data_IF_979247750607
#
_entry.id   IF_979247750607
#
_cell.length_a   1.000
_cell.length_b   1.000
_cell.length_c   1.000
_cell.angle_alpha   90.00
_cell.angle_beta   90.00
_cell.angle_gamma   90.00
#
_symmetry.space_group_name_H-M   'P 1'
#
loop_
_entity.id
_entity.type
_entity.pdbx_description
1 polymer ?
#
# COMPACT_ATOMS: atom_id res chain seq x y z
N UNK A 1 0.73 6.02 16.83
CA UNK A 1 -0.27 5.19 17.06
C UNK A 1 -0.17 4.31 15.60
N UNK A 2 -0.40 3.31 15.69
CA UNK A 2 -0.23 2.74 13.90
C UNK A 2 -1.60 2.97 13.73
N UNK A 3 -2.15 2.92 12.29
CA UNK A 3 -3.08 3.41 11.31
C UNK A 3 -3.31 1.73 11.05
N UNK A 4 -4.20 1.09 11.40
CA UNK A 4 -4.37 -0.20 10.58
C UNK A 4 -5.17 0.02 8.81
N UNK A 5 -4.40 -0.34 8.28
CA UNK A 5 -4.81 -0.68 6.92
C UNK A 5 -6.18 -1.70 6.70
N UNK A 6 -5.59 -3.26 6.95
CA UNK A 6 -6.53 -4.38 7.12
C UNK A 6 -5.68 -5.06 8.10
N UNK A 7 -5.92 -6.53 8.07
CA UNK A 7 -5.92 -7.46 8.98
C UNK A 7 -4.09 -7.78 9.02
N UNK A 8 -3.45 -7.38 8.09
CA UNK A 8 -2.46 -7.84 7.92
C UNK A 8 -1.14 -6.84 7.77
N UNK A 9 -1.30 -5.44 7.89
CA UNK A 9 -0.60 -4.34 7.50
C UNK A 9 -1.56 -3.12 8.09
N UNK A 10 -0.45 -2.24 8.88
CA UNK A 10 -0.59 -1.03 9.43
C UNK A 10 0.13 -0.56 9.39
N UNK A 11 0.39 1.18 9.64
CA UNK A 11 0.71 2.52 9.26
C UNK A 11 1.67 2.74 10.40
N UNK A 12 2.74 3.56 10.96
CA UNK A 12 2.93 4.00 11.58
C UNK A 12 4.24 5.12 10.82
N UNK A 13 4.56 5.99 11.66
CA UNK A 13 5.97 7.08 11.23
C UNK A 13 6.44 7.81 12.54
N UNK A 14 7.61 7.70 11.91
CA UNK A 14 8.54 8.47 12.93
C UNK A 14 8.87 9.48 12.02
N UNK A 15 10.12 10.03 12.67
CA UNK A 15 10.49 12.05 12.68
C UNK A 15 11.02 12.06 10.97
N UNK A 16 11.54 10.90 10.41
CA UNK A 16 11.91 10.49 8.87
C UNK A 16 11.40 9.60 8.11
N UNK A 17 10.58 8.78 8.26
CA UNK A 17 10.29 7.54 7.49
C UNK A 17 8.40 7.14 7.81
N UNK A 18 8.51 6.74 6.82
CA UNK A 18 6.57 5.53 6.87
C UNK A 18 7.13 4.21 7.01
N UNK A 19 6.61 4.05 8.14
CA UNK A 19 6.80 2.09 8.56
C UNK A 19 5.11 1.46 8.32
N UNK A 20 6.03 0.39 7.26
CA UNK A 20 4.89 -0.44 7.24
C UNK A 20 4.97 -1.63 8.22
N UNK A 21 4.24 -1.72 8.98
CA UNK A 21 4.26 -3.11 10.00
C UNK A 21 3.47 -4.66 9.11
N UNK A 22 4.58 -5.33 9.19
CA UNK A 22 3.10 -6.49 8.38
C UNK A 22 3.63 -7.76 9.36
N UNK A 23 1.91 -7.75 9.95
CA UNK A 23 1.74 -8.64 10.61
C UNK A 23 1.25 -10.31 9.97
N UNK A 24 2.33 -11.44 9.84
CA UNK A 24 2.18 -12.60 9.77
C UNK A 24 1.41 -13.24 11.03
N UNK A 25 0.50 -14.20 11.23
CA UNK A 25 0.23 -14.28 11.91
C UNK A 25 1.13 -16.26 12.84
N UNK A 26 1.33 -15.89 13.92
CA UNK A 26 2.76 -16.87 14.41
C UNK A 26 3.58 -16.70 14.15
N UNK A 27 4.23 -15.36 13.49
CA UNK A 27 5.60 -14.79 13.35
C UNK A 27 5.87 -13.39 14.00
N UNK A 28 6.88 -12.97 14.09
CA UNK A 28 7.23 -11.77 14.53
C UNK A 28 6.73 -10.42 13.42
N UNK A 29 6.53 -9.76 13.50
CA UNK A 29 5.80 -8.46 12.55
C UNK A 29 7.37 -8.29 12.09
N UNK A 30 7.09 -7.87 11.02
CA UNK A 30 8.12 -6.87 9.90
C UNK A 30 8.10 -5.77 9.63
N UNK A 31 8.69 -5.31 9.67
CA UNK A 31 9.21 -3.62 9.58
C UNK A 31 9.79 -3.18 8.17
N UNK A 32 8.78 -2.50 7.53
CA UNK A 32 9.16 -1.87 6.67
C UNK A 32 9.97 -0.72 6.60
N UNK A 33 10.81 0.22 6.13
CA UNK A 33 11.23 1.28 6.22
C UNK A 33 10.98 2.22 5.13
N UNK A 34 10.23 3.44 5.15
CA UNK A 34 9.97 4.00 3.49
C UNK A 34 10.39 5.83 3.81
N UNK A 35 11.16 6.14 2.96
CA UNK A 35 11.46 7.73 3.15
C UNK A 35 10.19 8.55 2.86
N UNK A 36 9.70 7.89 1.64
CA UNK A 36 8.27 9.16 1.44
C UNK A 36 7.23 8.04 1.02
N UNK A 37 5.66 8.78 0.99
CA UNK A 37 4.54 7.72 1.69
C UNK A 37 4.28 7.40 -0.18
N UNK A 38 4.96 7.41 -1.45
CA UNK A 38 4.71 7.21 -2.25
C UNK A 38 5.05 5.95 -2.88
N UNK A 39 6.63 5.54 -2.11
CA UNK A 39 7.15 4.67 -2.03
C UNK A 39 6.49 3.29 -1.47
N UNK A 40 6.02 3.77 0.06
CA UNK A 40 4.73 3.26 0.73
C UNK A 40 4.28 2.79 -0.10
N UNK A 41 3.05 2.99 -0.80
CA UNK A 41 1.95 3.06 -1.54
C UNK A 41 2.31 2.08 -2.85
N UNK A 42 3.58 2.76 -3.64
CA UNK A 42 3.58 1.23 -4.53
C UNK A 42 3.96 -0.20 -3.64
N UNK A 43 4.59 -0.05 -2.81
CA UNK A 43 5.05 -1.05 -2.07
C UNK A 43 4.33 -2.28 -1.74
N UNK A 44 3.13 -1.77 -1.10
CA UNK A 44 1.69 -2.31 -0.82
C UNK A 44 0.70 -2.46 -2.31
N UNK A 45 0.50 -1.30 -3.09
CA UNK A 45 -0.15 -1.82 -4.26
C UNK A 45 0.63 -3.13 -4.95
N UNK A 46 2.17 -2.78 -5.59
CA UNK A 46 2.62 -3.90 -5.72
C UNK A 46 2.75 -4.97 -5.15
N UNK A 47 2.67 -5.10 -3.52
CA UNK A 47 2.85 -6.67 -3.15
C UNK A 47 0.95 -7.10 -3.31
N UNK A 48 -0.05 -6.63 -2.78
CA UNK A 48 -1.78 -6.96 -3.06
C UNK A 48 -1.55 -7.51 -4.41
N UNK A 49 -1.01 -6.85 -5.39
CA UNK A 49 -0.97 -7.10 -7.05
C UNK A 49 -0.36 -8.49 -6.97
N UNK A 50 0.97 -8.99 -7.20
CA UNK A 50 1.41 -10.20 -6.35
C UNK A 50 0.60 -11.24 -5.67
N UNK A 51 -0.09 -11.46 -5.04
CA UNK A 51 -1.08 -11.81 -4.26
C UNK A 51 -1.92 -12.63 -5.35
N UNK A 52 -3.28 -10.69 -5.69
CA UNK A 52 -3.17 -11.41 -6.89
C UNK A 52 -3.29 -12.31 -8.19
N UNK A 53 -2.12 -12.04 -8.89
CA UNK A 53 -2.12 -12.89 -9.74
C UNK A 53 -1.30 -14.06 -9.47
N UNK A 54 -0.79 -14.28 -8.28
CA UNK A 54 -0.40 -15.73 -8.01
C UNK A 54 -2.17 -16.68 -7.77
N UNK A 55 -2.91 -15.85 -7.78
CA UNK A 55 -4.59 -16.65 -7.46
C UNK A 55 -5.38 -17.00 -8.60
N UNK A 56 -4.67 -15.87 -9.69
CA UNK A 56 -5.59 -15.87 -10.79
C UNK A 56 -4.78 -16.18 -11.94
N UNK A 57 -5.19 -17.44 -12.91
CA UNK A 57 -4.41 -16.78 -14.45
C UNK A 57 -5.33 -15.70 -15.07
N UNK A 58 -4.67 -14.56 -14.59
CA UNK A 58 -5.49 -13.26 -14.72
C UNK A 58 -4.50 -13.03 -16.32
N UNK A 59 -5.47 -13.65 -17.51
CA UNK A 59 -5.23 -13.48 -18.36
C UNK A 59 -5.06 -11.81 -19.49
N UNK A 60 -3.77 -10.96 -18.47
CA UNK A 60 -3.76 -9.66 -18.85
C UNK A 60 -3.88 -9.71 -20.59
N UNK A 61 -4.89 -9.88 -21.12
CA UNK A 61 -4.90 -8.92 -22.16
C UNK A 61 -3.88 -8.23 -22.74
N UNK A 62 -3.13 -8.38 -23.77
CA UNK A 62 -2.05 -7.22 -23.83
C UNK A 62 -2.78 -6.51 -25.21
N UNK A 63 -3.00 -5.22 -24.89
CA UNK A 63 -3.18 -3.70 -25.21
C UNK A 63 -4.78 -3.96 -25.80
N UNK A 64 -5.31 -3.26 -25.01
CA UNK A 64 -6.81 -3.21 -25.37
C UNK A 64 -6.45 -1.64 -25.24
N UNK A 65 -6.54 -1.31 -26.35
CA UNK A 65 -6.54 0.56 -26.79
C UNK A 65 -7.66 1.70 -25.87
N UNK A 66 -8.52 0.70 -25.08
CA UNK A 66 -9.54 1.26 -24.16
C UNK A 66 -9.19 1.18 -22.90
N UNK A 67 -8.38 0.29 -21.91
CA UNK A 67 -7.93 0.02 -20.75
C UNK A 67 -6.76 0.98 -20.76
N UNK A 68 -6.51 1.41 -19.60
CA UNK A 68 -5.66 2.26 -19.29
C UNK A 68 -4.14 0.87 -18.92
N UNK A 69 -3.21 1.56 -19.42
CA UNK A 69 -2.16 0.80 -19.45
C UNK A 69 -2.11 0.10 -17.78
N UNK A 70 -1.19 -0.93 -17.80
CA UNK A 70 -1.24 -1.92 -16.18
C UNK A 70 -0.42 -0.98 -15.52
N UNK A 71 0.77 -0.16 -15.74
CA UNK A 71 1.23 1.01 -15.17
C UNK A 71 0.63 2.13 -14.90
N UNK A 72 0.26 2.87 -15.54
CA UNK A 72 -0.99 3.45 -15.55
C UNK A 72 -1.94 3.32 -14.08
N UNK A 73 -2.53 1.97 -14.12
CA UNK A 73 -3.19 1.71 -13.18
C UNK A 73 -2.86 1.22 -11.79
N UNK A 74 -1.35 0.58 -11.67
CA UNK A 74 -0.45 0.85 -10.38
C UNK A 74 -0.49 2.36 -10.09
N UNK A 75 0.04 3.19 -11.19
CA UNK A 75 0.09 4.60 -10.69
C UNK A 75 -0.36 5.28 -10.00
N UNK A 76 -2.26 4.98 -10.53
CA UNK A 76 -2.92 5.71 -10.07
C UNK A 76 -4.03 4.92 -8.52
N UNK A 77 -3.85 4.12 -8.63
CA UNK A 77 -3.74 3.11 -7.48
C UNK A 77 -2.74 3.12 -6.33
N UNK A 78 -1.87 3.25 -6.67
CA UNK A 78 -1.13 3.66 -5.46
C UNK A 78 -1.09 5.57 -5.17
N UNK A 79 -1.20 6.37 -5.93
CA UNK A 79 -1.89 7.71 -6.06
C UNK A 79 -2.95 7.35 -4.61
N UNK A 80 -3.76 7.12 -5.22
CA UNK A 80 -5.16 6.84 -4.04
C UNK A 80 -5.37 6.37 -2.90
N UNK A 81 -4.03 5.23 -2.52
CA UNK A 81 -4.00 4.70 -1.46
C UNK A 81 -3.11 5.82 -0.79
N UNK A 82 -1.98 6.31 -1.11
CA UNK A 82 -0.93 7.32 -0.43
C UNK A 82 -2.03 8.51 0.11
N UNK A 83 -3.45 9.11 -0.71
CA UNK A 83 -3.89 10.33 -0.37
C UNK A 83 -5.29 9.45 1.03
N UNK A 84 -5.28 8.09 0.89
CA UNK A 84 -6.07 7.44 1.64
C UNK A 84 -5.45 7.44 2.81
N UNK A 85 -4.11 7.10 3.12
CA UNK A 85 -3.30 7.26 4.15
C UNK A 85 -3.21 8.63 4.83
N UNK A 86 -2.72 9.21 4.07
CA UNK A 86 -2.68 11.10 4.61
C UNK A 86 -3.97 11.23 5.51
N UNK A 87 -5.07 11.19 4.89
CA UNK A 87 -6.28 11.48 5.51
C UNK A 87 -6.77 10.92 6.72
N UNK A 88 -6.08 9.19 6.48
CA UNK A 88 -6.15 8.59 8.00
C UNK A 88 -5.58 8.56 9.13
N UNK A 89 -4.28 9.30 8.40
CA UNK A 89 -3.30 9.65 9.77
C UNK A 89 -3.22 11.16 9.94
N UNK A 90 -3.92 11.86 9.13
CA UNK A 90 -4.17 13.48 9.58
C UNK A 90 -5.19 13.73 10.57
N UNK A 91 -6.41 12.54 10.10
CA UNK A 91 -6.93 12.61 11.41
C UNK A 91 -6.95 11.79 12.50
N UNK A 92 -5.78 11.06 12.82
CA UNK A 92 -5.43 11.16 13.90
C UNK A 92 -5.09 12.09 14.73
N UNK A 93 -4.09 12.84 14.06
CA UNK A 93 -3.36 14.24 14.54
C UNK A 93 -4.72 15.22 15.12
N UNK A 94 -5.95 15.41 14.46
CA UNK A 94 -6.38 16.50 14.73
C UNK A 94 -7.59 15.79 15.93
N UNK A 95 -7.13 14.89 16.69
CA UNK A 95 -7.98 14.50 18.03
C UNK A 95 -7.42 14.45 19.11
N UNK A 96 -5.78 15.23 19.14
CA UNK A 96 -5.14 15.27 19.89
C UNK A 96 -5.14 16.69 20.71
#
# INVERSE_FOLDING_TARGET
>A
MASYIDDKFSIDSDKHNWILREKNVGKKEILHYFPNLKLLANFIVGYKLRMFLVKGDVDLLKNSSATPSYSSLIEDSARKLAHYIEKVVSKDDSTR
#
